data_IF_524904906080
#
_entry.id   IF_524904906080
#
_cell.length_a   1.000
_cell.length_b   1.000
_cell.length_c   1.000
_cell.angle_alpha   90.00
_cell.angle_beta   90.00
_cell.angle_gamma   90.00
#
_symmetry.space_group_name_H-M   'P 1'
#
loop_
_entity.id
_entity.type
_entity.pdbx_description
1 polymer ?
#
# COMPACT_ATOMS: atom_id res chain seq x y z
N UNK A 1 -19.90 -28.34 -31.01
CA UNK A 1 -20.33 -27.68 -29.60
C UNK A 1 -20.35 -26.19 -30.39
N UNK A 2 -21.65 -25.86 -30.35
CA UNK A 2 -22.45 -24.48 -30.79
C UNK A 2 -22.06 -23.44 -29.86
N UNK A 3 -21.84 -22.15 -30.47
CA UNK A 3 -21.73 -21.05 -29.77
C UNK A 3 -23.74 -20.75 -29.32
N UNK A 4 -23.66 -20.29 -27.98
CA UNK A 4 -25.04 -19.41 -27.62
C UNK A 4 -25.53 -17.80 -28.18
N UNK A 5 -26.44 -17.91 -28.54
CA UNK A 5 -27.51 -16.81 -28.92
C UNK A 5 -27.22 -15.10 -28.23
N UNK A 6 -27.29 -14.73 -29.27
CA UNK A 6 -26.95 -12.98 -28.56
C UNK A 6 -28.22 -13.11 -28.31
N UNK A 7 -28.15 -12.03 -26.86
CA UNK A 7 -29.92 -11.10 -26.86
C UNK A 7 -29.58 -9.96 -27.14
N UNK A 8 -30.34 -9.13 -27.88
CA UNK A 8 -30.37 -8.10 -28.61
C UNK A 8 -31.67 -7.50 -27.75
N UNK A 9 -31.18 -6.16 -26.94
CA UNK A 9 -31.71 -5.18 -26.29
C UNK A 9 -32.31 -3.95 -27.28
N UNK A 10 -33.36 -3.89 -27.21
CA UNK A 10 -33.78 -2.44 -28.43
C UNK A 10 -33.58 -0.90 -27.09
N UNK A 11 -33.02 -0.27 -28.66
CA UNK A 11 -32.54 1.08 -28.77
C UNK A 11 -34.04 1.59 -28.65
N UNK A 12 -34.64 2.62 -27.76
CA UNK A 12 -35.54 3.86 -28.12
C UNK A 12 -36.47 3.20 -26.91
N UNK A 13 -36.73 4.82 -26.19
CA UNK A 13 -37.81 5.14 -25.29
C UNK A 13 -37.52 5.30 -24.13
N UNK A 14 -37.29 6.59 -24.02
CA UNK A 14 -37.69 7.65 -22.60
C UNK A 14 -36.58 8.96 -22.55
N UNK A 15 -37.31 9.71 -23.50
CA UNK A 15 -36.45 11.53 -23.46
C UNK A 15 -38.43 12.20 -23.06
N UNK A 16 -38.35 12.28 -21.88
CA UNK A 16 -39.44 13.21 -21.61
C UNK A 16 -38.98 14.27 -20.28
N UNK A 17 -38.48 15.66 -20.60
CA UNK A 17 -38.17 16.78 -19.70
C UNK A 17 -37.96 16.91 -17.98
N UNK A 18 -36.68 17.76 -17.70
CA UNK A 18 -37.20 18.39 -17.23
C UNK A 18 -35.85 19.64 -17.49
N UNK A 19 -36.24 20.69 -18.15
CA UNK A 19 -35.09 21.80 -18.26
C UNK A 19 -35.62 23.03 -17.05
N UNK A 20 -34.56 23.18 -16.47
CA UNK A 20 -34.01 24.95 -15.67
C UNK A 20 -33.46 24.61 -16.09
N UNK A 21 -33.26 26.00 -16.77
CA UNK A 21 -32.28 27.05 -17.47
C UNK A 21 -31.56 27.80 -16.05
N UNK A 22 -30.45 27.81 -16.09
CA UNK A 22 -29.43 28.48 -15.78
C UNK A 22 -28.42 29.52 -16.02
N UNK A 23 -28.38 30.57 -16.64
CA UNK A 23 -27.89 31.80 -17.25
C UNK A 23 -25.98 31.48 -16.80
N UNK A 24 -25.27 31.46 -17.60
CA UNK A 24 -24.33 31.71 -17.38
C UNK A 24 -23.72 33.12 -16.60
N UNK A 25 -22.73 33.39 -16.14
CA UNK A 25 -22.55 34.95 -16.09
C UNK A 25 -21.15 35.00 -16.41
N UNK A 26 -21.05 36.44 -17.35
CA UNK A 26 -19.73 36.72 -17.95
C UNK A 26 -18.69 36.90 -17.34
N UNK A 27 -17.83 36.27 -18.39
CA UNK A 27 -16.01 36.06 -17.82
C UNK A 27 -15.86 38.05 -18.07
N UNK A 28 -15.30 38.19 -16.82
CA UNK A 28 -14.69 39.85 -16.24
C UNK A 28 -13.30 39.55 -16.44
N UNK A 29 -12.28 39.68 -16.98
CA UNK A 29 -10.82 39.76 -16.87
C UNK A 29 -10.24 40.37 -15.58
N UNK A 30 -9.79 39.85 -15.13
CA UNK A 30 -9.09 40.38 -13.34
C UNK A 30 -7.97 39.74 -13.45
N UNK A 31 -6.38 40.33 -13.11
CA UNK A 31 -5.54 40.36 -12.31
C UNK A 31 -4.38 38.97 -12.39
N UNK A 32 -3.52 38.48 -13.08
CA UNK A 32 -2.93 37.28 -12.33
C UNK A 32 -2.21 37.20 -10.70
N UNK A 33 -2.50 36.29 -10.94
CA UNK A 33 -2.50 35.59 -9.56
C UNK A 33 -1.07 34.93 -9.00
N UNK A 34 -0.03 36.00 -8.56
CA UNK A 34 1.11 35.80 -7.97
C UNK A 34 1.09 34.97 -6.92
N UNK A 35 1.73 33.74 -7.04
CA UNK A 35 1.88 33.14 -5.94
C UNK A 35 3.48 33.90 -4.77
N UNK A 36 2.56 34.03 -3.76
CA UNK A 36 4.01 34.53 -2.86
C UNK A 36 3.81 33.63 -1.45
N UNK A 37 5.52 32.76 -1.48
CA UNK A 37 5.84 32.04 -0.22
C UNK A 37 5.51 33.02 0.96
N UNK A 38 5.62 32.08 1.86
CA UNK A 38 4.51 32.33 3.03
C UNK A 38 6.02 32.33 3.80
N UNK A 39 6.64 33.20 4.04
CA UNK A 39 7.85 33.58 5.23
C UNK A 39 7.49 32.90 6.22
N UNK A 40 7.65 31.89 6.86
CA UNK A 40 7.42 31.49 8.38
C UNK A 40 9.01 32.35 8.90
N UNK A 41 8.15 33.73 9.53
CA UNK A 41 9.61 34.02 10.64
C UNK A 41 10.07 33.55 12.13
N UNK A 42 10.42 32.31 12.20
CA UNK A 42 10.47 31.85 13.04
C UNK A 42 11.12 32.87 14.58
N UNK A 43 10.19 33.49 15.07
CA UNK A 43 10.59 34.18 16.67
C UNK A 43 10.91 32.91 17.15
N UNK A 44 12.31 33.16 17.64
CA UNK A 44 12.93 32.37 18.91
C UNK A 44 12.84 33.31 20.33
N UNK A 45 11.41 32.79 20.76
CA UNK A 45 11.45 33.28 22.32
C UNK A 45 12.36 32.64 23.32
N UNK A 46 13.02 33.46 23.68
CA UNK A 46 13.68 32.55 24.81
C UNK A 46 13.01 31.46 26.10
N UNK A 47 12.88 30.73 26.51
CA UNK A 47 11.72 29.69 26.90
C UNK A 47 12.57 30.11 28.23
N UNK A 48 12.05 30.95 29.47
CA UNK A 48 11.92 30.64 30.83
C UNK A 48 11.92 29.37 31.36
N UNK A 49 13.11 29.05 32.08
CA UNK A 49 12.90 27.67 32.39
C UNK A 49 11.48 27.39 33.60
N UNK A 50 10.95 26.51 32.88
CA UNK A 50 9.31 26.30 33.51
C UNK A 50 9.97 24.75 34.48
N UNK A 51 9.96 25.05 35.75
CA UNK A 51 10.28 24.23 37.07
C UNK A 51 9.77 23.11 36.50
N UNK A 52 10.06 21.60 36.51
CA UNK A 52 9.53 20.76 36.15
C UNK A 52 9.41 20.31 37.54
N UNK A 53 7.64 20.20 37.53
CA UNK A 53 6.93 19.56 38.60
C UNK A 53 7.14 17.98 38.19
N UNK A 54 7.19 17.55 39.11
CA UNK A 54 6.61 15.42 38.60
C UNK A 54 5.27 15.29 38.03
N UNK A 55 5.22 14.81 36.81
CA UNK A 55 3.77 14.72 36.07
C UNK A 55 4.20 13.65 37.22
N UNK A 56 2.65 13.28 37.58
CA UNK A 56 2.10 12.27 38.17
C UNK A 56 1.84 11.45 37.13
N UNK A 57 2.46 10.10 37.93
CA UNK A 57 2.55 8.68 36.36
C UNK A 57 0.76 8.70 35.58
N UNK A 58 0.95 8.84 33.94
CA UNK A 58 0.22 8.77 33.82
C UNK A 58 -0.57 7.30 33.64
N UNK A 59 -2.10 7.16 34.11
CA UNK A 59 -2.63 6.08 34.20
C UNK A 59 -1.98 5.09 32.75
N UNK A 60 -1.71 3.86 33.42
CA UNK A 60 -1.02 3.02 32.57
C UNK A 60 -2.08 1.69 32.41
N UNK A 61 -2.41 1.35 31.24
CA UNK A 61 -3.21 -0.03 30.71
C UNK A 61 -1.99 -0.99 30.29
N UNK A 62 -1.97 -2.24 31.37
CA UNK A 62 -1.24 -3.24 31.03
C UNK A 62 -1.71 -3.84 30.04
N UNK A 63 -0.88 -3.84 29.23
CA UNK A 63 -0.63 -4.91 27.53
C UNK A 63 -0.13 -6.19 27.78
N UNK A 64 -0.52 -7.44 27.52
CA UNK A 64 -0.36 -8.60 26.75
C UNK A 64 -0.49 -8.96 25.51
N UNK A 65 0.53 -9.56 24.59
CA UNK A 65 0.26 -9.99 23.37
C UNK A 65 0.56 -11.60 23.74
N UNK A 66 -0.15 -12.50 23.04
CA UNK A 66 0.11 -13.80 22.65
C UNK A 66 1.40 -14.03 21.72
N UNK A 67 2.47 -14.64 22.02
CA UNK A 67 3.37 -15.05 22.02
C UNK A 67 3.69 -15.16 19.77
N UNK A 68 2.29 -16.01 19.96
CA UNK A 68 2.55 -16.27 18.16
C UNK A 68 1.60 -15.56 17.50
N UNK A 69 1.31 -14.04 18.41
CA UNK A 69 0.72 -13.20 17.41
C UNK A 69 2.22 -11.82 17.36
N UNK A 70 2.71 -12.11 17.96
CA UNK A 70 4.16 -11.17 18.14
C UNK A 70 4.66 -10.84 16.88
N UNK A 71 5.31 -9.61 16.38
CA UNK A 71 5.81 -9.34 15.30
C UNK A 71 5.25 -7.80 14.58
N UNK A 72 6.05 -7.53 13.05
CA UNK A 72 5.91 -6.50 13.02
C UNK A 72 4.44 -6.13 12.68
N UNK A 73 3.54 -7.02 12.25
CA UNK A 73 2.28 -6.34 11.79
C UNK A 73 1.58 -5.90 13.11
N UNK A 74 1.54 -6.73 14.48
CA UNK A 74 1.19 -6.44 15.42
C UNK A 74 2.37 -4.87 16.46
N UNK A 75 2.94 -5.26 16.32
CA UNK A 75 4.19 -3.73 16.74
C UNK A 75 3.95 -2.32 16.22
N UNK A 76 3.45 -2.23 14.78
CA UNK A 76 2.84 -1.38 14.40
C UNK A 76 1.67 -0.65 14.57
N UNK A 77 0.47 -1.69 14.53
CA UNK A 77 -1.06 -1.47 15.11
C UNK A 77 -0.86 -1.25 17.08
N UNK A 78 0.41 -1.66 17.96
CA UNK A 78 0.41 -1.36 18.88
C UNK A 78 0.70 0.10 19.07
N UNK A 79 1.80 0.54 18.17
CA UNK A 79 2.16 1.78 17.64
C UNK A 79 1.39 2.72 17.41
N UNK A 80 0.16 2.72 17.19
CA UNK A 80 -0.83 3.25 16.49
C UNK A 80 -1.98 3.46 17.72
N UNK A 81 -1.38 2.58 18.81
CA UNK A 81 -3.02 2.09 19.99
C UNK A 81 -2.32 3.43 20.76
N UNK A 82 -0.95 3.69 20.55
CA UNK A 82 -0.02 4.14 21.73
C UNK A 82 -0.18 5.43 21.23
N UNK A 83 -0.11 5.97 20.09
CA UNK A 83 -0.35 7.38 19.87
C UNK A 83 -2.02 7.73 19.93
N UNK A 84 -2.79 7.43 19.90
CA UNK A 84 -4.30 7.65 20.00
C UNK A 84 -4.74 7.61 22.20
N UNK A 85 -3.50 6.53 22.63
CA UNK A 85 -4.08 6.45 24.02
C UNK A 85 -3.19 7.48 24.51
N UNK A 86 -2.25 8.34 23.55
CA UNK A 86 -1.53 9.52 24.31
C UNK A 86 -2.25 11.00 24.09
N UNK A 87 -2.98 10.91 23.31
CA UNK A 87 -4.12 11.53 23.15
C UNK A 87 -5.18 11.92 24.04
N UNK A 88 -5.37 10.69 25.18
CA UNK A 88 -5.98 10.94 26.44
C UNK A 88 -5.34 11.27 27.52
N UNK A 89 -3.68 11.31 27.53
CA UNK A 89 -2.79 11.16 29.07
C UNK A 89 -2.53 9.67 29.12
N UNK A 90 -3.11 9.06 28.27
CA UNK A 90 -2.86 7.17 29.08
C UNK A 90 -1.93 7.06 28.09
N UNK A 91 -1.24 5.71 28.92
CA UNK A 91 0.00 4.92 28.49
C UNK A 91 -0.28 3.46 28.12
N UNK A 92 0.60 2.83 27.44
CA UNK A 92 0.41 1.36 27.65
C UNK A 92 1.74 0.74 28.60
N UNK A 93 1.29 -0.42 29.51
CA UNK A 93 2.45 -0.31 30.02
C UNK A 93 2.67 -1.88 29.10
N UNK A 94 4.22 -2.95 29.24
CA UNK A 94 4.29 -4.24 29.39
C UNK A 94 4.43 -5.28 30.60
N UNK A 95 5.06 -4.04 31.69
CA UNK A 95 4.98 -4.46 33.07
C UNK A 95 3.52 -5.19 33.34
N UNK A 96 3.61 -6.34 34.20
CA UNK A 96 2.38 -6.77 34.67
C UNK A 96 1.91 -6.07 35.60
N UNK A 97 1.22 -5.19 35.92
CA UNK A 97 1.01 -4.30 36.74
C UNK A 97 0.15 -5.05 37.67
N UNK A 98 0.19 -4.97 39.14
CA UNK A 98 -1.15 -5.95 40.12
C UNK A 98 -2.18 -4.75 40.00
N UNK A 99 -3.14 -4.81 39.26
CA UNK A 99 -4.90 -4.48 39.49
C UNK A 99 -5.08 -3.33 38.73
N UNK A 100 -6.04 -3.41 37.41
CA UNK A 100 -6.12 -2.32 36.55
C UNK A 100 -6.26 -3.02 35.06
N UNK A 101 -7.61 -1.68 34.32
CA UNK A 101 -7.57 -2.23 33.46
C UNK A 101 -6.57 -2.75 32.36
N UNK A 102 -6.81 -3.90 31.85
CA UNK A 102 -6.04 -4.18 30.70
C UNK A 102 -6.43 -4.70 29.38
N UNK A 103 -5.36 -4.72 28.61
CA UNK A 103 -5.07 -4.99 26.85
C UNK A 103 -4.28 -6.19 26.83
N UNK A 104 -5.32 -7.37 26.32
CA UNK A 104 -4.77 -8.38 26.19
C UNK A 104 -5.13 -9.07 24.53
N UNK A 105 -4.41 -9.16 23.93
CA UNK A 105 -4.45 -9.22 22.59
C UNK A 105 -3.91 -11.60 22.31
N UNK A 106 -5.09 -12.22 22.29
CA UNK A 106 -5.03 -13.21 22.30
C UNK A 106 -5.41 -14.06 21.08
N UNK A 107 -4.76 -15.43 20.68
CA UNK A 107 -5.19 -15.88 19.53
C UNK A 107 -6.90 -16.37 20.04
N UNK A 108 -7.71 -16.47 19.15
CA UNK A 108 -9.12 -16.77 19.18
C UNK A 108 -9.62 -18.11 19.41
N UNK A 109 -8.39 -19.42 19.25
CA UNK A 109 -8.37 -20.49 19.94
C UNK A 109 -7.95 -20.73 21.19
N UNK A 110 -7.53 -19.81 21.96
CA UNK A 110 -7.29 -19.50 23.25
C UNK A 110 -8.81 -19.10 23.89
N UNK A 111 -9.34 -18.25 23.37
CA UNK A 111 -10.14 -17.62 23.86
C UNK A 111 -12.11 -18.62 23.73
N UNK A 112 -11.74 -19.19 22.77
CA UNK A 112 -13.07 -19.83 22.29
C UNK A 112 -13.04 -21.11 23.59
N UNK A 113 -12.08 -21.49 24.21
CA UNK A 113 -12.79 -22.13 25.52
C UNK A 113 -13.74 -21.68 26.46
N UNK A 114 -14.45 -20.50 26.20
CA UNK A 114 -14.94 -19.61 27.46
C UNK A 114 -16.50 -19.03 26.75
N UNK A 115 -16.54 -18.98 25.47
CA UNK A 115 -17.60 -18.16 24.35
C UNK A 115 -18.06 -18.94 22.94
N UNK A 116 -19.06 -18.64 22.85
CA UNK A 116 -19.18 -19.08 21.31
C UNK A 116 -18.88 -18.49 20.30
N UNK A 117 -17.91 -18.50 19.28
CA UNK A 117 -17.66 -17.55 18.14
C UNK A 117 -18.23 -16.94 17.41
N UNK A 118 -18.26 -15.71 16.57
CA UNK A 118 -18.40 -15.43 16.05
C UNK A 118 -18.67 -16.14 14.54
N UNK A 119 -19.76 -15.77 13.89
CA UNK A 119 -19.59 -16.17 12.16
C UNK A 119 -18.23 -16.12 11.31
N UNK A 120 -17.29 -16.74 11.55
CA UNK A 120 -16.03 -15.91 10.88
C UNK A 120 -14.62 -16.47 11.61
N UNK A 121 -14.62 -17.36 13.05
CA UNK A 121 -13.54 -17.34 13.86
C UNK A 121 -12.84 -18.41 12.95
N UNK A 122 -12.38 -18.93 11.81
CA UNK A 122 -11.59 -19.33 11.00
C UNK A 122 -10.53 -17.97 9.96
N UNK A 123 -10.42 -17.11 9.95
CA UNK A 123 -10.04 -16.44 9.01
C UNK A 123 -8.63 -15.18 10.13
N UNK A 124 -7.35 -15.61 9.46
CA UNK A 124 -6.02 -14.96 9.92
C UNK A 124 -6.50 -13.39 10.36
N UNK A 125 -7.71 -13.01 9.47
CA UNK A 125 -8.04 -11.47 9.55
C UNK A 125 -8.99 -11.17 10.85
N UNK A 126 -9.93 -12.21 10.95
CA UNK A 126 -10.65 -12.38 11.68
C UNK A 126 -10.65 -12.13 13.81
N UNK A 127 -11.27 -10.73 14.34
CA UNK A 127 -11.23 -10.31 15.68
C UNK A 127 -12.77 -10.43 16.18
N UNK A 128 -12.20 -10.77 17.59
CA UNK A 128 -13.35 -10.18 18.07
C UNK A 128 -13.26 -9.24 19.40
N UNK A 129 -13.96 -8.58 20.36
CA UNK A 129 -13.45 -8.24 21.88
C UNK A 129 -14.31 -8.68 22.87
N UNK A 130 -13.65 -8.54 24.15
CA UNK A 130 -14.56 -9.42 25.08
C UNK A 130 -14.40 -8.30 26.14
N UNK A 131 -14.89 -7.64 26.50
CA UNK A 131 -14.91 -6.61 27.83
C UNK A 131 -14.95 -7.12 29.27
N UNK A 132 -13.47 -7.15 29.97
CA UNK A 132 -13.47 -7.23 30.68
C UNK A 132 -14.15 -6.83 32.20
N UNK A 133 -14.65 -7.92 33.37
CA UNK A 133 -15.31 -7.44 34.63
C UNK A 133 -14.59 -6.10 35.26
N UNK A 134 -13.10 -6.58 35.46
CA UNK A 134 -12.35 -5.18 35.75
C UNK A 134 -11.63 -3.53 35.06
N UNK A 135 -12.70 -3.35 33.94
CA UNK A 135 -12.65 -2.90 32.76
C UNK A 135 -11.55 -2.78 31.76
N UNK A 136 -10.90 -3.56 31.70
CA UNK A 136 -9.75 -4.04 30.50
C UNK A 136 -10.69 -5.32 29.65
N UNK A 137 -9.92 -4.86 28.24
CA UNK A 137 -10.33 -5.57 26.97
C UNK A 137 -9.44 -6.63 27.11
N UNK A 138 -9.83 -8.08 25.94
CA UNK A 138 -9.52 -9.08 25.63
C UNK A 138 -9.39 -8.57 23.91
N UNK A 139 -8.52 -8.60 23.23
CA UNK A 139 -8.79 -8.71 21.96
C UNK A 139 -8.29 -10.62 21.03
N UNK A 140 -9.73 -11.07 20.93
CA UNK A 140 -9.62 -12.09 20.49
C UNK A 140 -9.33 -12.90 18.93
N UNK A 141 -7.64 -12.86 18.91
CA UNK A 141 -7.57 -12.48 17.34
C UNK A 141 -7.58 -13.91 16.18
N UNK A 142 -7.58 -14.02 14.83
CA UNK A 142 -7.73 -15.36 14.22
C UNK A 142 -5.81 -15.50 13.44
N UNK A 143 -5.74 -14.37 13.56
CA UNK A 143 -3.97 -14.43 13.43
C UNK A 143 -3.52 -12.69 13.45
N UNK A 144 -1.99 -12.34 13.16
CA UNK A 144 -1.81 -11.25 13.02
C UNK A 144 -2.55 -9.88 12.57
N UNK A 145 -3.08 -10.05 11.15
CA UNK A 145 -3.63 -9.41 10.42
C UNK A 145 -4.93 -8.88 11.44
N UNK A 146 -5.90 -9.94 12.20
CA UNK A 146 -6.99 -9.95 12.66
C UNK A 146 -6.37 -8.79 14.45
N UNK A 147 -5.15 -9.48 15.08
CA UNK A 147 -4.95 -8.45 15.88
C UNK A 147 -4.74 -7.30 16.05
N UNK A 148 -3.47 -6.73 14.11
CA UNK A 148 -3.31 -5.22 14.52
C UNK A 148 -5.04 -4.42 13.98
N UNK A 149 -6.36 -5.60 13.56
CA UNK A 149 -7.66 -4.68 13.26
C UNK A 149 -8.48 -4.32 14.45
N UNK A 150 -7.82 -5.34 15.24
CA UNK A 150 -8.85 -5.29 16.69
C UNK A 150 -7.87 -4.07 17.43
N UNK A 151 -6.92 -3.98 16.91
CA UNK A 151 -6.16 -3.07 17.78
C UNK A 151 -5.62 -1.35 17.24
N UNK A 152 -6.55 -1.49 16.21
CA UNK A 152 -6.24 -0.23 15.17
C UNK A 152 -8.13 0.10 15.49
N UNK A 153 -8.80 -0.64 15.71
CA UNK A 153 -10.55 -0.27 16.18
C UNK A 153 -10.44 -0.33 17.48
N UNK A 154 -9.62 -0.44 18.27
CA UNK A 154 -9.78 -0.19 19.67
C UNK A 154 -9.42 1.32 19.56
N UNK A 155 -8.27 1.56 19.18
CA UNK A 155 -7.65 3.08 19.33
C UNK A 155 -8.64 4.24 18.70
N UNK A 156 -9.32 3.54 17.69
CA UNK A 156 -10.12 4.48 16.78
C UNK A 156 -11.31 5.02 17.82
N UNK A 157 -11.92 3.83 18.09
CA UNK A 157 -12.50 4.24 19.61
C UNK A 157 -12.40 4.91 20.78
N UNK A 158 -11.13 4.80 20.83
CA UNK A 158 -10.90 5.46 22.18
C UNK A 158 -10.57 7.00 21.59
N UNK A 159 -10.13 7.64 20.15
CA UNK A 159 -9.72 8.57 20.02
C UNK A 159 -11.33 9.71 19.12
N UNK A 160 -11.98 8.36 19.09
CA UNK A 160 -13.50 8.85 18.82
C UNK A 160 -14.49 9.30 20.30
N UNK A 161 -14.25 8.35 20.44
CA UNK A 161 -15.23 8.45 22.38
C UNK A 161 -14.41 9.22 23.26
N UNK A 162 -13.17 9.47 23.00
CA UNK A 162 -12.65 10.71 24.42
C UNK A 162 -12.19 10.33 25.86
N UNK A 163 -12.58 8.86 26.15
CA UNK A 163 -12.30 8.44 27.55
C UNK A 163 -12.20 6.35 27.61
N UNK A 164 -11.54 5.71 28.37
CA UNK A 164 -11.74 4.52 27.75
C UNK A 164 -12.85 3.77 27.85
N UNK A 165 -13.69 4.32 29.76
CA UNK A 165 -14.82 3.38 29.45
C UNK A 165 -15.41 3.68 28.39
N UNK A 166 -16.02 4.78 28.01
CA UNK A 166 -16.86 5.13 26.62
C UNK A 166 -16.48 4.72 25.33
N UNK A 167 -14.59 4.00 25.22
CA UNK A 167 -14.48 3.80 24.40
C UNK A 167 -14.95 1.69 24.45
N UNK A 168 -15.28 1.32 25.46
CA UNK A 168 -15.58 -0.19 25.58
C UNK A 168 -17.09 0.03 25.05
N UNK A 169 -17.95 1.36 25.79
CA UNK A 169 -18.95 0.65 25.30
C UNK A 169 -19.79 0.05 24.03
N UNK A 170 -20.32 -0.51 24.07
CA UNK A 170 -20.85 -1.59 22.73
C UNK A 170 -19.44 -2.00 21.76
N UNK A 171 -18.77 -1.86 22.72
CA UNK A 171 -17.45 -2.25 21.53
C UNK A 171 -17.19 -3.68 21.34
N UNK A 172 -17.70 -5.15 21.56
CA UNK A 172 -18.01 -6.39 21.64
C UNK A 172 -18.93 -6.54 20.14
N UNK A 173 -19.68 -5.55 20.13
CA UNK A 173 -20.39 -5.74 18.59
C UNK A 173 -19.71 -5.11 17.27
N UNK A 174 -18.44 -4.86 17.39
CA UNK A 174 -17.46 -4.40 16.25
C UNK A 174 -16.41 -5.44 15.95
N UNK A 175 -16.48 -6.54 16.68
CA UNK A 175 -15.71 -7.78 16.30
C UNK A 175 -16.20 -8.27 15.12
N UNK A 176 -15.59 -8.85 14.04
CA UNK A 176 -15.76 -10.19 13.14
C UNK A 176 -14.90 -10.28 12.10
N UNK A 177 -15.38 -10.97 11.01
CA UNK A 177 -14.41 -11.22 9.96
C UNK A 177 -14.63 -9.74 8.63
N UNK A 178 -13.65 -9.61 8.03
CA UNK A 178 -14.01 -9.02 6.64
C UNK A 178 -14.85 -9.97 5.62
N UNK A 179 -15.63 -9.46 4.87
CA UNK A 179 -16.56 -10.58 3.69
C UNK A 179 -16.25 -10.37 2.82
N UNK A 180 -15.36 -9.38 2.31
CA UNK A 180 -14.31 -9.70 1.15
C UNK A 180 -12.84 -10.13 1.30
N UNK A 181 -12.43 -11.02 1.11
CA UNK A 181 -10.81 -11.89 1.23
C UNK A 181 -9.85 -10.65 0.41
N UNK A 182 -10.25 -10.22 -0.46
CA UNK A 182 -9.08 -9.48 -1.13
C UNK A 182 -9.90 -7.76 -1.36
N UNK A 183 -9.19 -6.86 -0.82
CA UNK A 183 -9.33 -5.43 -0.16
C UNK A 183 -7.84 -4.95 -1.15
N UNK A 184 -8.10 -4.49 -2.13
CA UNK A 184 -6.72 -3.68 -2.96
C UNK A 184 -6.61 -2.90 -3.60
N UNK A 185 -6.08 -1.69 -3.05
CA UNK A 185 -6.07 -0.12 -3.93
C UNK A 185 -4.55 -0.31 -4.72
N UNK A 186 -4.58 0.23 -5.97
CA UNK A 186 -3.34 0.37 -6.67
C UNK A 186 -2.89 1.86 -6.39
N UNK A 187 -1.84 1.78 -6.72
CA UNK A 187 -1.08 3.95 -7.60
C UNK A 187 -0.10 3.06 -8.38
N UNK A 188 -0.35 3.89 -9.26
CA UNK A 188 1.01 3.98 -10.35
C UNK A 188 1.73 5.22 -10.45
N UNK A 189 2.84 4.95 -10.39
CA UNK A 189 4.01 5.76 -11.13
C UNK A 189 3.72 6.02 -12.67
N UNK A 190 3.13 7.63 -12.65
CA UNK A 190 3.06 7.66 -14.57
C UNK A 190 3.67 8.96 -14.65
N UNK A 191 4.47 9.56 -13.73
CA UNK A 191 5.19 10.54 -14.72
C UNK A 191 6.53 10.96 -13.96
N UNK A 192 7.92 10.55 -14.36
CA UNK A 192 8.88 11.18 -13.19
C UNK A 192 9.07 12.89 -12.83
N UNK A 193 8.13 13.29 -13.54
CA UNK A 193 8.45 14.61 -12.96
C UNK A 193 7.45 14.89 -12.28
N UNK A 194 5.87 14.76 -11.90
CA UNK A 194 4.87 14.67 -10.90
C UNK A 194 5.28 13.35 -9.66
N UNK A 195 5.40 12.40 -10.28
CA UNK A 195 5.54 10.92 -9.02
C UNK A 195 6.59 10.59 -8.60
N UNK A 196 8.01 10.89 -9.40
CA UNK A 196 9.15 11.07 -8.66
C UNK A 196 9.63 11.55 -6.76
N UNK A 197 9.04 13.10 -6.74
CA UNK A 197 9.54 13.48 -5.15
C UNK A 197 8.39 12.79 -4.22
N UNK A 198 7.32 12.10 -4.50
CA UNK A 198 6.72 10.64 -3.90
C UNK A 198 6.82 9.52 -3.64
N UNK A 199 7.32 9.41 -4.70
CA UNK A 199 7.96 8.07 -5.04
C UNK A 199 9.41 8.03 -3.97
N UNK A 200 9.87 8.99 -3.94
CA UNK A 200 11.36 9.15 -3.22
C UNK A 200 11.19 9.30 -1.76
N UNK A 201 10.29 9.71 -1.47
CA UNK A 201 9.65 10.12 -0.02
C UNK A 201 8.91 9.24 1.34
N UNK A 202 10.00 9.00 1.72
CA UNK A 202 9.80 7.70 2.99
C UNK A 202 8.70 7.87 4.09
N UNK A 203 8.16 9.47 4.02
CA UNK A 203 7.80 9.82 5.41
C UNK A 203 6.08 9.85 4.52
N UNK A 204 6.02 9.84 3.24
CA UNK A 204 4.74 9.78 2.31
C UNK A 204 4.06 9.05 2.66
N UNK A 205 5.31 7.56 2.16
CA UNK A 205 5.32 5.88 1.83
C UNK A 205 4.46 5.85 3.50
N UNK A 206 5.26 6.10 4.19
CA UNK A 206 4.95 5.64 5.76
C UNK A 206 3.29 6.31 5.95
N UNK A 207 3.24 7.62 5.54
CA UNK A 207 1.86 7.89 5.84
C UNK A 207 0.41 7.58 4.96
N UNK A 208 0.84 7.29 3.66
CA UNK A 208 -0.27 6.41 2.88
C UNK A 208 0.05 5.00 3.02
N UNK A 209 0.64 4.45 3.31
CA UNK A 209 0.86 3.30 4.02
C UNK A 209 -0.16 3.13 5.10
N UNK A 210 0.16 3.48 6.42
CA UNK A 210 -0.73 3.87 7.21
C UNK A 210 -2.38 4.46 7.17
N UNK A 211 -2.30 4.84 6.09
CA UNK A 211 -4.03 5.70 6.13
C UNK A 211 -4.74 4.30 5.62
N UNK A 212 -4.32 3.48 4.50
CA UNK A 212 -4.79 2.53 3.75
C UNK A 212 -4.97 0.99 4.85
N UNK A 213 -3.82 1.03 5.74
CA UNK A 213 -3.84 -0.18 6.20
C UNK A 213 -5.02 0.12 7.56
N UNK A 214 -5.00 1.23 8.32
CA UNK A 214 -5.92 1.87 9.33
C UNK A 214 -7.46 1.87 8.56
N UNK A 215 -7.61 1.98 7.27
CA UNK A 215 -8.73 1.68 6.58
C UNK A 215 -8.96 -0.20 6.03
N UNK A 216 -8.15 -1.18 6.36
CA UNK A 216 -8.21 -2.46 6.44
C UNK A 216 -7.99 -2.76 4.96
N UNK A 217 -7.41 -2.36 4.72
CA UNK A 217 -6.85 -2.44 2.86
C UNK A 217 -5.92 -4.04 2.99
N UNK A 218 -5.90 -4.94 2.51
CA UNK A 218 -4.64 -6.21 2.47
C UNK A 218 -4.21 -6.44 1.27
N UNK A 219 -4.18 -5.15 0.27
CA UNK A 219 -3.58 -5.82 -0.49
C UNK A 219 -2.62 -4.24 -1.06
N UNK A 220 -1.71 -3.70 -0.96
CA UNK A 220 -1.51 -2.62 -1.53
C UNK A 220 -0.47 -3.33 -3.48
N UNK A 221 -1.12 -2.41 -4.13
CA UNK A 221 -0.33 -2.55 -5.55
C UNK A 221 0.45 -1.05 -5.90
N UNK A 222 1.58 -1.47 -6.46
CA UNK A 222 2.65 -0.53 -6.88
C UNK A 222 2.53 -0.74 -8.29
N UNK A 223 2.38 0.07 -9.09
CA UNK A 223 2.18 0.05 -10.54
C UNK A 223 2.77 0.49 -11.41
N UNK A 224 3.86 0.05 -12.16
CA UNK A 224 5.51 0.80 -12.97
C UNK A 224 5.24 0.72 -14.31
N UNK A 225 5.19 1.58 -15.47
CA UNK A 225 4.93 1.38 -16.66
C UNK A 225 3.56 1.66 -17.11
N UNK A 226 2.54 1.86 -16.63
CA UNK A 226 1.62 2.93 -16.55
C UNK A 226 1.45 3.75 -17.66
N UNK A 227 2.32 4.79 -17.71
CA UNK A 227 2.29 5.66 -18.46
C UNK A 227 1.87 6.28 -19.80
N UNK A 228 2.27 5.24 -20.82
CA UNK A 228 1.90 4.89 -22.18
C UNK A 228 1.70 3.22 -22.80
N UNK A 229 0.44 3.09 -23.57
CA UNK A 229 0.11 2.40 -23.98
C UNK A 229 0.80 2.58 -25.53
N UNK A 230 1.91 1.04 -25.26
CA UNK A 230 2.52 0.81 -26.45
C UNK A 230 2.00 0.61 -27.72
N UNK A 231 2.51 1.87 -29.26
CA UNK A 231 1.67 1.79 -30.25
C UNK A 231 0.47 2.62 -30.62
N UNK A 232 -0.04 2.94 -29.20
CA UNK A 232 -1.94 3.27 -29.35
C UNK A 232 -1.16 4.91 -28.92
N UNK A 233 0.03 5.10 -28.19
CA UNK A 233 -0.01 6.55 -27.88
C UNK A 233 0.31 7.75 -29.49
N UNK A 234 -0.39 8.41 -29.69
CA UNK A 234 -0.76 9.22 -31.52
C UNK A 234 0.90 9.99 -31.15
N UNK A 235 1.28 10.84 -30.11
CA UNK A 235 2.73 11.44 -30.27
C UNK A 235 3.90 10.88 -30.07
N UNK A 236 3.89 9.09 -29.81
CA UNK A 236 4.71 8.39 -28.94
C UNK A 236 5.03 8.55 -27.20
N UNK A 237 5.58 8.09 -27.44
CA UNK A 237 6.16 8.49 -25.64
C UNK A 237 7.11 9.33 -25.41
N UNK A 238 7.24 9.73 -24.42
CA UNK A 238 7.94 11.22 -24.22
C UNK A 238 8.64 10.77 -22.59
N UNK A 239 8.33 10.22 -21.86
CA UNK A 239 9.00 10.07 -20.98
C UNK A 239 9.15 8.44 -21.17
N UNK A 240 9.74 7.42 -20.43
CA UNK A 240 9.64 6.33 -20.09
C UNK A 240 10.70 5.79 -18.94
N UNK A 241 10.53 6.45 -17.67
CA UNK A 241 11.51 6.25 -16.78
C UNK A 241 10.35 5.38 -15.85
N UNK A 242 10.88 4.17 -15.87
CA UNK A 242 10.17 2.91 -14.82
C UNK A 242 9.43 2.45 -15.92
N UNK A 243 9.54 2.76 -17.09
CA UNK A 243 8.70 1.99 -17.99
C UNK A 243 9.13 -0.09 -18.36
N UNK A 244 10.34 0.26 -18.79
CA UNK A 244 10.73 -1.01 -18.69
C UNK A 244 11.67 -1.00 -17.59
N UNK A 245 11.07 -1.64 -16.46
CA UNK A 245 11.73 -1.52 -14.98
C UNK A 245 12.96 -1.58 -14.82
N UNK A 246 13.45 -2.49 -15.29
CA UNK A 246 14.65 -3.22 -15.09
C UNK A 246 16.21 -2.18 -15.01
N UNK A 247 16.60 -1.82 -16.17
CA UNK A 247 17.41 -1.41 -16.29
C UNK A 247 17.09 0.27 -15.02
N UNK A 248 16.16 0.60 -14.68
CA UNK A 248 16.15 1.90 -13.65
C UNK A 248 16.49 1.18 -12.13
N UNK A 249 16.33 -0.25 -12.05
CA UNK A 249 16.43 -0.64 -11.15
C UNK A 249 18.03 -1.53 -10.75
N UNK A 250 18.07 -2.45 -11.48
CA UNK A 250 19.42 -3.53 -11.55
C UNK A 250 19.98 -3.28 -12.66
N UNK A 251 21.66 -3.96 -12.11
CA UNK A 251 22.64 -4.41 -12.79
C UNK A 251 22.63 -5.76 -12.89
N UNK A 252 22.32 -6.05 -13.71
CA UNK A 252 22.13 -7.79 -13.96
C UNK A 252 23.44 -8.32 -14.46
N UNK A 253 23.80 -9.50 -13.88
CA UNK A 253 25.20 -9.71 -14.34
C UNK A 253 24.96 -10.89 -15.55
N UNK A 254 26.15 -10.29 -15.88
CA UNK A 254 26.24 -10.83 -17.79
C UNK A 254 25.36 -10.07 -18.85
N UNK A 255 24.60 -9.03 -18.23
CA UNK A 255 23.89 -8.15 -19.28
C UNK A 255 24.91 -6.40 -19.31
N UNK A 256 25.16 -5.94 -20.33
CA UNK A 256 25.35 -4.75 -20.32
C UNK A 256 24.37 -3.70 -20.81
N UNK A 257 23.22 -3.80 -20.05
CA UNK A 257 22.07 -3.23 -20.08
C UNK A 257 21.33 -2.14 -19.18
N UNK A 258 21.32 -1.14 -19.81
CA UNK A 258 21.61 0.85 -19.38
C UNK A 258 20.50 1.13 -20.06
N UNK A 259 19.61 2.08 -18.81
CA UNK A 259 18.62 3.14 -18.92
C UNK A 259 19.84 4.48 -19.13
N UNK A 260 19.94 5.13 -20.22
CA UNK A 260 20.62 6.29 -20.39
C UNK A 260 20.10 7.38 -19.44
N UNK A 261 21.45 8.24 -18.94
CA UNK A 261 20.88 9.53 -18.10
C UNK A 261 20.78 8.54 -17.03
N UNK A 262 20.29 7.32 -16.71
CA UNK A 262 20.26 7.32 -14.80
C UNK A 262 21.75 5.79 -14.24
N UNK A 263 22.13 6.97 -13.37
CA UNK A 263 23.09 6.68 -12.29
C UNK A 263 22.99 5.28 -11.91
N UNK A 264 24.15 4.71 -11.31
CA UNK A 264 24.64 3.88 -10.48
C UNK A 264 23.50 3.90 -9.05
N UNK A 265 23.80 5.40 -9.03
CA UNK A 265 22.98 5.80 -7.21
C UNK A 265 21.76 5.72 -7.61
N UNK A 266 21.46 6.77 -8.98
CA UNK A 266 20.37 6.77 -8.67
C UNK A 266 19.40 5.40 -9.61
N UNK A 267 19.85 4.03 -9.57
CA UNK A 267 19.45 3.03 -9.95
C UNK A 267 19.39 2.20 -8.56
N UNK A 268 20.35 2.37 -7.55
CA UNK A 268 20.68 2.11 -6.02
C UNK A 268 19.31 2.65 -5.31
N UNK A 269 19.06 3.69 -5.57
CA UNK A 269 17.99 4.44 -4.65
C UNK A 269 16.32 4.06 -5.04
N UNK A 270 16.22 4.15 -6.62
CA UNK A 270 15.27 3.54 -7.05
C UNK A 270 14.81 1.54 -6.44
N UNK A 271 15.53 0.63 -6.57
CA UNK A 271 15.53 -0.28 -5.71
C UNK A 271 15.48 -0.68 -4.15
N UNK A 272 16.09 0.65 -3.41
CA UNK A 272 15.96 0.83 -2.18
C UNK A 272 14.56 1.54 -1.64
N UNK A 273 13.94 1.90 -2.48
CA UNK A 273 12.74 2.91 -2.71
C UNK A 273 11.66 1.69 -2.39
N UNK A 274 11.83 0.74 -3.60
CA UNK A 274 10.57 -0.24 -4.08
C UNK A 274 11.25 -1.46 -2.78
N UNK A 275 12.23 -1.83 -2.16
CA UNK A 275 12.63 -2.65 -1.01
C UNK A 275 11.67 -2.01 0.49
N UNK A 276 11.99 -0.65 0.26
CA UNK A 276 11.18 0.11 1.67
C UNK A 276 9.69 -0.06 1.09
N UNK A 277 9.14 0.12 0.22
CA UNK A 277 7.54 0.27 0.06
C UNK A 277 7.34 -1.22 0.59
N UNK A 278 7.94 -1.85 -0.18
CA UNK A 278 7.03 -3.60 -0.24
C UNK A 278 7.31 -4.11 0.98
N UNK A 279 8.72 -3.86 2.10
CA UNK A 279 8.99 -4.17 3.38
C UNK A 279 7.73 -3.38 4.74
N UNK A 280 7.52 -2.15 4.33
CA UNK A 280 6.61 -1.27 4.80
C UNK A 280 5.06 -1.43 4.72
N UNK A 281 4.84 -1.75 3.37
CA UNK A 281 3.52 -3.04 3.25
C UNK A 281 3.57 -4.12 4.00
N UNK A 282 4.21 -4.76 4.29
CA UNK A 282 4.03 -6.32 4.96
C UNK A 282 3.90 -5.95 6.24
N UNK A 283 4.90 -4.86 6.43
CA UNK A 283 4.79 -4.55 8.53
C UNK A 283 3.58 -3.95 8.91
N UNK A 284 2.29 -3.60 7.98
CA UNK A 284 1.26 -3.54 8.70
C UNK A 284 -0.01 -4.51 7.75
N UNK A 285 0.61 -6.07 7.54
CA UNK A 285 -0.02 -6.77 7.30
C UNK A 285 -0.69 -7.03 6.00
N UNK A 286 -0.33 -6.33 5.15
CA UNK A 286 -0.70 -5.80 3.54
C UNK A 286 0.11 -7.00 2.97
N UNK A 287 -0.50 -7.42 1.52
CA UNK A 287 0.23 -8.08 0.96
C UNK A 287 0.98 -6.91 -0.06
N UNK A 288 2.04 -6.96 -0.89
CA UNK A 288 2.61 -5.62 -1.41
C UNK A 288 2.46 -6.83 -3.05
N UNK A 289 2.27 -6.18 -4.14
CA UNK A 289 1.79 -6.42 -5.60
C UNK A 289 2.87 -5.44 -6.25
N UNK A 290 3.28 -5.81 -7.12
CA UNK A 290 4.65 -5.18 -8.16
C UNK A 290 3.42 -5.76 -9.82
N UNK A 291 3.00 -4.30 -10.39
CA UNK A 291 2.78 -4.44 -11.73
C UNK A 291 3.84 -3.85 -12.60
N UNK A 292 4.44 -4.41 -13.68
CA UNK A 292 5.13 -4.30 -14.39
C UNK A 292 4.24 -4.01 -15.78
N UNK A 293 3.99 -3.24 -15.97
CA UNK A 293 2.74 -2.88 -17.00
C UNK A 293 3.49 -2.81 -18.32
N UNK A 294 4.65 -2.05 -18.42
CA UNK A 294 5.19 -2.43 -19.65
C UNK A 294 7.03 -2.84 -19.50
N UNK A 295 6.98 -3.40 -21.01
CA UNK A 295 7.85 -4.71 -21.44
C UNK A 295 8.94 -3.66 -22.52
N UNK A 296 8.31 -2.43 -23.15
CA UNK A 296 8.82 -2.40 -24.13
C UNK A 296 10.16 -1.27 -23.80
N UNK A 297 11.33 -1.72 -24.59
CA UNK A 297 12.80 -1.63 -24.59
C UNK A 297 12.61 -0.44 -25.43
N UNK A 298 12.12 -0.40 -26.42
CA UNK A 298 12.01 0.66 -27.67
C UNK A 298 10.36 0.47 -27.90
N UNK A 299 10.39 2.18 -28.03
CA UNK A 299 8.49 2.54 -28.35
C UNK A 299 8.28 2.77 -29.44
N UNK A 300 9.48 2.84 -30.60
CA UNK A 300 8.96 2.94 -32.04
C UNK A 300 9.42 4.94 -32.38
N UNK A 301 9.02 4.54 -33.94
CA UNK A 301 9.19 5.83 -34.13
C UNK A 301 8.77 7.05 -33.70
N UNK A 302 7.98 7.63 -33.34
CA UNK A 302 7.80 9.26 -32.99
C UNK A 302 7.41 8.99 -31.37
N UNK A 303 8.02 8.18 -30.72
CA UNK A 303 8.62 7.94 -29.59
C UNK A 303 10.12 9.18 -29.52
N UNK A 304 10.48 9.86 -27.92
CA UNK A 304 11.55 9.76 -27.59
C UNK A 304 11.79 9.29 -26.21
N UNK A 305 12.53 8.80 -26.55
CA UNK A 305 12.85 7.99 -25.33
C UNK A 305 14.01 9.21 -24.28
N UNK A 306 13.48 9.59 -23.72
CA UNK A 306 14.17 10.62 -22.61
C UNK A 306 15.17 9.81 -22.00
N UNK A 307 14.87 8.22 -21.34
CA UNK A 307 15.78 7.64 -20.94
C UNK A 307 16.29 6.10 -21.86
N UNK A 308 17.08 6.51 -23.25
CA UNK A 308 16.93 5.05 -24.17
C UNK A 308 17.71 4.06 -23.59
N UNK A 309 16.86 2.82 -23.78
CA UNK A 309 17.67 1.59 -23.11
C UNK A 309 18.53 1.18 -23.90
N UNK A 310 19.83 1.10 -23.88
CA UNK A 310 20.86 0.49 -24.35
C UNK A 310 21.17 -1.34 -24.01
N UNK A 311 21.84 -1.96 -25.15
CA UNK A 311 22.67 -3.02 -25.11
C UNK A 311 20.98 -4.04 -25.05
N UNK A 312 20.36 -4.16 -25.62
CA UNK A 312 19.18 -4.88 -26.06
C UNK A 312 19.21 -5.15 -27.33
N UNK A 313 18.81 -6.18 -27.86
CA UNK A 313 18.32 -6.29 -29.28
C UNK A 313 16.81 -7.59 -29.02
N UNK A 314 15.77 -7.36 -30.01
CA UNK A 314 14.62 -8.51 -30.06
C UNK A 314 15.04 -9.94 -29.51
N UNK A 315 15.95 -10.36 -30.25
CA UNK A 315 16.77 -11.28 -29.64
C UNK A 315 16.94 -12.00 -27.95
N UNK A 316 17.72 -10.40 -27.63
CA UNK A 316 17.97 -10.79 -26.59
C UNK A 316 17.10 -10.19 -25.14
N UNK A 317 16.22 -9.35 -25.67
CA UNK A 317 15.39 -8.81 -24.75
C UNK A 317 14.37 -9.92 -23.55
N UNK A 318 14.31 -10.89 -23.93
CA UNK A 318 13.25 -11.67 -23.14
C UNK A 318 14.06 -12.67 -22.50
N UNK A 319 15.17 -13.26 -22.43
CA UNK A 319 16.61 -13.67 -22.00
C UNK A 319 16.80 -12.60 -20.69
N UNK A 320 17.13 -11.68 -21.19
CA UNK A 320 17.47 -10.06 -20.63
C UNK A 320 16.27 -10.05 -18.83
N UNK A 321 14.72 -9.85 -19.98
CA UNK A 321 13.66 -9.78 -19.09
C UNK A 321 14.10 -11.09 -17.59
N UNK A 322 13.79 -12.24 -18.39
CA UNK A 322 13.61 -13.15 -17.35
C UNK A 322 15.00 -13.30 -16.06
N UNK A 323 15.99 -12.71 -16.56
CA UNK A 323 17.58 -13.02 -15.58
C UNK A 323 16.88 -11.65 -14.81
N UNK A 324 16.54 -10.66 -14.82
CA UNK A 324 16.04 -9.23 -14.18
C UNK A 324 14.98 -9.68 -13.53
N UNK A 325 13.85 -9.93 -13.93
CA UNK A 325 13.29 -10.29 -13.33
C UNK A 325 13.39 -11.67 -11.84
N UNK A 326 14.11 -12.37 -12.11
CA UNK A 326 14.30 -13.05 -11.41
C UNK A 326 15.46 -12.58 -10.05
N UNK A 327 16.52 -11.91 -10.84
CA UNK A 327 17.20 -10.84 -9.75
C UNK A 327 16.14 -10.39 -8.93
N UNK A 328 15.35 -8.75 -9.56
CA UNK A 328 14.83 -8.83 -8.94
C UNK A 328 13.71 -9.20 -7.56
N UNK A 329 13.22 -10.84 -7.90
CA UNK A 329 12.15 -11.18 -7.16
C UNK A 329 13.16 -12.02 -5.99
N UNK A 330 14.81 -12.26 -5.94
CA UNK A 330 15.26 -12.44 -5.06
C UNK A 330 15.82 -10.89 -4.29
N UNK A 331 16.54 -9.65 -4.63
CA UNK A 331 16.56 -8.63 -3.98
C UNK A 331 15.64 -8.06 -3.41
N UNK A 332 13.90 -8.15 -3.61
CA UNK A 332 12.79 -7.90 -3.10
C UNK A 332 12.35 -8.61 -2.62
N UNK A 333 12.27 -9.58 -1.33
CA UNK A 333 11.49 -10.96 -0.94
C UNK A 333 10.31 -10.53 -0.42
N UNK A 334 9.91 -9.32 -0.03
CA UNK A 334 8.25 -8.98 0.35
C UNK A 334 7.27 -8.64 -1.33
N UNK A 335 7.85 -9.06 -2.32
CA UNK A 335 7.01 -9.18 -3.33
C UNK A 335 6.41 -10.36 -2.78
N UNK A 336 5.01 -10.35 -2.78
CA UNK A 336 4.14 -11.52 -3.04
C UNK A 336 3.04 -11.31 -3.73
N UNK A 337 3.32 -10.35 -5.05
CA UNK A 337 3.30 -11.08 -6.37
C UNK A 337 3.06 -10.03 -7.33
N UNK A 338 2.39 -10.54 -8.48
CA UNK A 338 2.95 -9.74 -10.17
C UNK A 338 2.10 -10.01 -10.78
N UNK A 339 1.79 -8.34 -11.72
CA UNK A 339 0.76 -7.93 -12.89
C UNK A 339 1.58 -7.73 -13.87
N UNK A 340 0.95 -8.44 -14.52
CA UNK A 340 1.71 -8.37 -16.03
C UNK A 340 0.79 -7.78 -17.18
N UNK A 341 0.94 -6.72 -18.08
CA UNK A 341 0.13 -6.66 -19.07
C UNK A 341 0.70 -7.20 -20.42
N UNK A 342 0.09 -8.47 -20.11
CA UNK A 342 0.45 -9.24 -21.45
C UNK A 342 0.59 -9.31 -23.40
N UNK A 343 -0.57 -8.34 -23.32
CA UNK A 343 -1.36 -8.18 -24.76
C UNK A 343 -0.35 -6.88 -25.24
N UNK A 344 -0.35 -6.54 -26.53
CA UNK A 344 0.59 -5.56 -27.62
C UNK A 344 0.77 -4.71 -26.88
N UNK A 345 0.08 -3.72 -26.23
CA UNK A 345 -0.08 -1.90 -25.91
C UNK A 345 0.96 -2.67 -24.57
N UNK A 346 0.93 -3.79 -23.92
CA UNK A 346 2.20 -3.83 -22.83
C UNK A 346 3.63 -3.85 -23.24
N UNK A 347 3.98 -3.56 -24.56
CA UNK A 347 5.53 -3.23 -25.32
C UNK A 347 5.56 -4.67 -26.02
N UNK A 348 5.28 -5.43 -25.57
CA UNK A 348 5.27 -7.21 -26.93
C UNK A 348 4.57 -7.24 -27.66
N UNK A 349 5.50 -7.17 -29.44
CA UNK A 349 4.46 -7.38 -30.47
C UNK A 349 3.44 -8.84 -30.70
N UNK A 350 2.25 -8.94 -30.72
CA UNK A 350 1.07 -10.11 -30.74
C UNK A 350 2.42 -11.12 -31.45
N UNK A 351 3.10 -10.74 -32.48
CA UNK A 351 2.91 -11.56 -32.86
C UNK A 351 4.89 -12.50 -32.53
N UNK A 352 4.30 -13.81 -32.03
CA UNK A 352 4.97 -14.71 -31.48
C UNK A 352 5.63 -14.11 -30.21
N UNK A 353 4.58 -13.58 -29.50
CA UNK A 353 4.76 -12.80 -27.90
C UNK A 353 4.95 -13.99 -26.53
N UNK A 354 4.80 -15.20 -27.23
CA UNK A 354 4.75 -16.58 -25.85
C UNK A 354 6.26 -16.71 -26.22
N UNK A 355 6.62 -16.56 -27.21
CA UNK A 355 8.40 -16.57 -26.55
C UNK A 355 9.19 -15.65 -25.58
N UNK A 356 8.55 -15.05 -25.91
CA UNK A 356 9.11 -13.44 -24.53
C UNK A 356 8.40 -14.09 -23.02
N UNK A 357 6.88 -13.96 -23.56
CA UNK A 357 6.07 -14.16 -22.35
C UNK A 357 6.47 -15.33 -21.10
N UNK A 358 7.04 -16.85 -22.03
CA UNK A 358 7.24 -17.82 -21.72
C UNK A 358 8.78 -18.25 -20.80
N UNK A 359 9.60 -16.89 -21.74
CA UNK A 359 10.93 -16.71 -20.89
C UNK A 359 11.00 -15.77 -19.47
N UNK A 360 10.02 -15.02 -19.87
CA UNK A 360 9.89 -14.18 -18.49
C UNK A 360 9.11 -15.01 -17.29
N UNK A 361 7.86 -15.44 -17.75
CA UNK A 361 7.47 -16.37 -16.31
C UNK A 361 8.14 -17.71 -15.95
N UNK A 362 8.75 -18.14 -16.91
CA UNK A 362 9.94 -19.21 -16.29
C UNK A 362 11.06 -18.79 -15.23
N UNK A 363 11.51 -17.01 -15.73
CA UNK A 363 12.37 -16.24 -14.72
C UNK A 363 11.54 -15.81 -13.36
N UNK A 364 10.50 -15.55 -13.43
CA UNK A 364 9.65 -15.29 -12.44
C UNK A 364 9.28 -16.53 -11.65
N UNK A 365 9.32 -17.85 -12.30
CA UNK A 365 8.64 -18.89 -11.30
C UNK A 365 10.09 -19.65 -10.75
N UNK A 366 11.04 -19.67 -11.33
CA UNK A 366 12.62 -19.46 -11.09
C UNK A 366 12.86 -19.24 -9.45
N UNK A 367 12.37 -18.19 -9.04
CA UNK A 367 12.74 -17.81 -7.54
C UNK A 367 11.75 -19.28 -6.39
N UNK A 368 11.07 -19.94 -6.91
CA UNK A 368 10.42 -20.96 -6.28
C UNK A 368 9.65 -20.17 -5.01
N UNK A 369 9.08 -19.12 -5.34
CA UNK A 369 8.00 -18.55 -4.36
C UNK A 369 6.64 -18.51 -5.02
N UNK A 370 5.53 -19.11 -4.18
CA UNK A 370 4.31 -18.81 -4.68
C UNK A 370 3.84 -17.01 -4.63
N UNK A 371 3.55 -16.46 -5.84
CA UNK A 371 3.65 -15.07 -5.98
C UNK A 371 2.12 -15.03 -6.60
#
# INVERSE_FOLDING_TARGET
WSPPVGVNLPRDGILARAATQVSSPEVVAGAPLSWQPIQHTVLITHSAKRATMPSDPRPSLTTTVAPSLTGPTVEWALGRLDHRLAGLGLQRSDAAAEGGPGIRVAEATEVAKGTAPHAGSGSAEAFDYIVEPDGGITIAAGGAPGAAYGLVGLGDRVALRGSWDAALDGIAEAGGSPAVPVRGIVRSFSSVDEDLPWFRDRDFWTGYLDWIAEARFNRFHLALGMQYNYGADRHGATDNYLCFVYPFLLSVDGWDVTADGVSAEERAQNLAMLQFISSETRRRGMSFQLGLWNHAYDYGRDSKHRYEIRGLTPETHGDYSAAALTQLLAECPDIEGLTFRVHYEGGIHDQDHEVFWDKVFAGASSSGRRL
#
